data_IF_805627025906
#
_entry.id   IF_805627025906
#
_cell.length_a   1.000
_cell.length_b   1.000
_cell.length_c   1.000
_cell.angle_alpha   90.00
_cell.angle_beta   90.00
_cell.angle_gamma   90.00
#
_symmetry.space_group_name_H-M   'P 1'
#
loop_
_entity.id
_entity.type
_entity.pdbx_description
1 polymer ?
#
# COMPACT_ATOMS: atom_id res chain seq x y z
N UNK A 1 11.01 -47.89 -33.87
CA UNK A 1 11.86 -47.30 -32.83
C UNK A 1 12.35 -46.13 -32.67
N UNK A 2 11.85 -45.05 -33.46
CA UNK A 2 12.21 -43.66 -33.25
C UNK A 2 11.06 -42.68 -33.46
N UNK A 3 10.03 -43.15 -32.76
CA UNK A 3 8.75 -42.06 -32.54
C UNK A 3 8.19 -41.92 -31.53
N UNK A 4 8.89 -43.06 -30.23
CA UNK A 4 8.31 -42.88 -29.15
C UNK A 4 9.04 -42.16 -28.09
N UNK A 5 10.37 -42.03 -29.05
CA UNK A 5 11.25 -40.67 -28.16
C UNK A 5 10.63 -39.09 -27.94
N UNK A 6 9.75 -38.93 -29.00
CA UNK A 6 9.47 -37.36 -29.30
C UNK A 6 8.05 -37.13 -28.58
N UNK A 7 7.54 -37.95 -28.47
CA UNK A 7 6.53 -37.28 -27.33
C UNK A 7 6.30 -37.49 -26.29
N UNK A 8 7.84 -37.36 -25.16
CA UNK A 8 8.16 -37.18 -24.02
C UNK A 8 8.79 -35.78 -23.71
N UNK A 9 9.37 -35.25 -24.68
CA UNK A 9 9.43 -34.37 -24.40
C UNK A 9 8.62 -33.02 -25.11
N UNK A 10 7.56 -32.97 -25.23
CA UNK A 10 6.79 -32.05 -25.59
C UNK A 10 5.79 -31.95 -24.49
N UNK A 11 6.25 -33.35 -23.28
CA UNK A 11 5.01 -32.47 -22.60
C UNK A 11 5.60 -31.94 -20.64
N UNK A 12 7.10 -31.82 -21.36
CA UNK A 12 7.72 -30.84 -19.98
C UNK A 12 7.84 -29.74 -20.11
N UNK A 13 6.90 -28.81 -21.21
CA UNK A 13 6.53 -27.48 -21.48
C UNK A 13 5.32 -26.88 -21.25
N UNK A 14 4.97 -27.54 -20.79
CA UNK A 14 3.06 -26.98 -20.52
C UNK A 14 3.39 -26.76 -18.63
N UNK A 15 4.20 -26.45 -17.85
CA UNK A 15 4.07 -25.73 -16.53
C UNK A 15 2.77 -24.93 -16.87
N UNK A 16 1.79 -25.37 -16.24
CA UNK A 16 0.83 -24.34 -16.14
C UNK A 16 1.05 -22.89 -15.11
N UNK A 17 1.49 -22.32 -16.01
CA UNK A 17 1.35 -20.68 -14.96
C UNK A 17 0.37 -20.92 -13.93
N UNK A 18 1.01 -21.08 -12.86
CA UNK A 18 -0.25 -21.10 -11.49
C UNK A 18 -0.31 -19.80 -11.11
N UNK A 19 -1.30 -19.10 -11.54
CA UNK A 19 -2.02 -17.64 -11.74
C UNK A 19 -1.73 -17.03 -9.99
N UNK A 20 -0.49 -16.67 -9.78
CA UNK A 20 -0.16 -16.51 -8.48
C UNK A 20 -1.33 -15.30 -7.95
N UNK A 21 -2.00 -15.22 -6.87
CA UNK A 21 -3.05 -14.82 -6.38
C UNK A 21 -2.43 -13.47 -5.87
N UNK A 22 -3.25 -12.47 -6.10
CA UNK A 22 -2.40 -11.15 -4.96
C UNK A 22 -2.59 -11.33 -3.53
N UNK A 23 -1.45 -10.63 -2.89
CA UNK A 23 -1.75 -10.95 -1.75
C UNK A 23 -1.49 -10.15 -0.98
N UNK A 24 -2.25 -9.41 0.38
CA UNK A 24 -1.53 -8.75 1.21
C UNK A 24 -0.25 -8.79 2.06
N UNK A 25 0.45 -8.14 1.47
CA UNK A 25 1.53 -8.08 1.98
C UNK A 25 1.49 -7.04 3.48
N UNK A 26 0.92 -6.02 3.34
CA UNK A 26 0.94 -5.51 4.90
C UNK A 26 -0.60 -4.58 4.95
N UNK A 27 -0.85 -4.09 6.21
CA UNK A 27 -1.95 -3.32 6.63
C UNK A 27 -1.45 -2.14 8.00
N UNK A 28 -1.53 -1.09 7.59
CA UNK A 28 -0.81 0.06 8.45
C UNK A 28 -2.14 0.69 9.23
N UNK A 29 -2.59 0.61 10.14
CA UNK A 29 -3.32 1.47 11.12
C UNK A 29 -2.55 1.52 12.55
N UNK A 30 -2.97 3.23 12.55
CA UNK A 30 -2.23 3.93 13.93
C UNK A 30 -1.11 3.59 13.90
N UNK A 31 0.07 3.63 13.10
CA UNK A 31 1.60 3.40 13.39
C UNK A 31 2.13 4.45 13.73
N UNK A 32 3.23 4.28 14.41
CA UNK A 32 4.30 4.97 14.79
C UNK A 32 5.12 5.32 13.47
N UNK A 33 5.95 6.20 13.42
CA UNK A 33 6.59 6.50 12.38
C UNK A 33 7.96 5.49 12.09
N UNK A 34 8.70 5.63 13.17
CA UNK A 34 9.94 4.36 13.01
C UNK A 34 9.43 2.95 12.11
N UNK A 35 7.85 2.52 13.12
CA UNK A 35 7.53 1.06 12.44
C UNK A 35 7.20 1.79 10.82
N UNK A 36 6.37 2.68 10.47
CA UNK A 36 6.38 3.32 9.18
C UNK A 36 7.02 2.87 8.30
N UNK A 37 8.28 3.35 8.56
CA UNK A 37 9.71 3.30 7.74
C UNK A 37 10.21 2.40 7.84
N UNK A 38 10.30 1.40 8.58
CA UNK A 38 10.78 0.07 8.43
C UNK A 38 9.81 -0.80 7.83
N UNK A 39 8.33 -0.76 8.15
CA UNK A 39 7.25 -1.79 7.39
C UNK A 39 7.44 -1.19 5.92
N UNK A 40 7.26 0.17 5.32
CA UNK A 40 7.77 0.66 3.67
C UNK A 40 8.87 0.18 3.55
N UNK A 41 10.22 -0.05 4.37
CA UNK A 41 11.16 -0.66 3.60
C UNK A 41 11.29 -1.77 3.30
N UNK A 42 10.64 -2.30 4.44
CA UNK A 42 10.22 -4.30 4.31
C UNK A 42 9.29 -4.23 2.55
N UNK A 43 8.14 -3.00 2.12
CA UNK A 43 7.63 -3.28 1.04
C UNK A 43 8.59 -3.25 -0.25
N UNK A 44 9.29 -2.62 -0.05
CA UNK A 44 10.33 -2.41 -1.31
C UNK A 44 11.20 -3.33 -1.33
N UNK A 45 11.79 -4.16 -0.40
CA UNK A 45 12.13 -5.21 -0.65
C UNK A 45 11.70 -6.14 -1.21
N UNK A 46 10.23 -6.65 -0.94
CA UNK A 46 9.50 -7.10 -1.87
C UNK A 46 9.19 -6.69 -3.24
N UNK A 47 8.57 -6.07 -3.19
CA UNK A 47 9.02 -5.48 -4.60
C UNK A 47 9.55 -5.68 -5.55
N UNK A 48 10.86 -5.47 -4.75
CA UNK A 48 12.62 -5.75 -5.71
C UNK A 48 12.67 -7.65 -5.83
N UNK A 49 12.08 -8.35 -4.87
CA UNK A 49 12.27 -9.94 -5.04
C UNK A 49 11.25 -10.09 -6.10
N UNK A 50 9.89 -9.39 -6.41
CA UNK A 50 8.37 -9.36 -7.30
C UNK A 50 8.83 -8.55 -8.25
N UNK A 51 10.09 -8.67 -8.76
CA UNK A 51 9.94 -7.56 -10.52
C UNK A 51 8.81 -7.20 -10.94
N UNK A 52 8.03 -8.23 -11.52
CA UNK A 52 7.07 -8.23 -12.52
C UNK A 52 5.70 -8.18 -11.99
N UNK A 53 5.67 -8.17 -10.11
CA UNK A 53 4.08 -7.49 -9.86
C UNK A 53 4.34 -5.61 -9.50
N UNK A 54 2.67 -5.73 -10.01
CA UNK A 54 2.32 -4.51 -10.02
C UNK A 54 2.11 -3.91 -8.22
N UNK A 55 2.35 -3.16 -7.12
CA UNK A 55 2.00 -2.86 -6.41
C UNK A 55 1.00 -1.78 -5.83
N UNK A 56 -0.28 -2.58 -5.23
CA UNK A 56 -1.39 -1.93 -5.36
C UNK A 56 -1.17 -1.33 -3.45
N UNK A 57 -1.85 0.16 -3.44
CA UNK A 57 -1.61 1.03 -2.29
C UNK A 57 -3.20 1.41 -2.36
N UNK A 58 -4.04 0.55 -0.99
CA UNK A 58 -5.00 1.32 -0.66
C UNK A 58 -5.27 1.80 0.20
N UNK A 59 -5.62 3.36 0.43
CA UNK A 59 -5.59 4.54 1.54
C UNK A 59 -6.81 4.42 1.92
N UNK A 60 -7.54 4.17 3.00
CA UNK A 60 -8.54 4.72 3.84
C UNK A 60 -8.72 5.92 4.47
N UNK A 61 -9.25 6.69 4.21
CA UNK A 61 -9.50 7.98 5.21
C UNK A 61 -10.60 7.80 6.42
N UNK A 62 -9.64 8.24 7.39
CA UNK A 62 -10.44 7.89 8.68
C UNK A 62 -9.73 8.49 9.58
N UNK A 63 -10.34 8.85 11.40
CA UNK A 63 -9.36 9.17 12.35
C UNK A 63 -8.05 9.22 12.53
N UNK A 64 -7.00 9.99 12.58
CA UNK A 64 -6.25 9.93 12.68
C UNK A 64 -5.24 10.67 13.76
N UNK A 65 -4.14 10.15 14.72
CA UNK A 65 -3.72 10.72 15.71
C UNK A 65 -3.06 11.79 15.45
N UNK A 66 -3.51 12.74 16.08
CA UNK A 66 -2.79 14.57 15.47
C UNK A 66 -2.64 15.19 17.41
N UNK A 67 -1.93 16.04 17.13
CA UNK A 67 -1.17 16.83 18.39
C UNK A 67 -2.77 17.56 18.79
N UNK A 68 -3.39 17.78 19.45
CA UNK A 68 -4.71 18.93 19.81
C UNK A 68 -3.90 19.46 20.81
N UNK A 69 -3.59 21.01 20.50
CA UNK A 69 -3.09 22.21 20.82
C UNK A 69 -3.97 22.44 21.98
N UNK A 70 -5.54 21.96 21.96
CA UNK A 70 -6.24 22.55 23.67
C UNK A 70 -6.05 22.28 24.43
N UNK A 71 -5.54 20.38 24.33
CA UNK A 71 -5.70 19.68 25.40
C UNK A 71 -4.25 19.41 25.59
N UNK A 72 -3.28 19.80 24.63
CA UNK A 72 -1.91 19.82 24.81
C UNK A 72 -1.34 17.88 24.60
N UNK A 73 -2.83 17.51 23.86
CA UNK A 73 -2.29 15.57 23.93
C UNK A 73 -2.49 15.29 22.41
N UNK A 74 -1.67 14.23 22.36
CA UNK A 74 -2.10 12.70 21.35
C UNK A 74 -3.58 12.54 21.36
N UNK A 75 -4.13 12.46 20.23
CA UNK A 75 -5.69 11.99 20.35
C UNK A 75 -5.95 11.81 18.86
N UNK A 76 -7.02 10.50 19.38
CA UNK A 76 -7.68 10.47 17.37
C UNK A 76 -8.64 10.87 17.05
N UNK A 77 -8.53 11.70 16.23
CA UNK A 77 -9.48 13.13 15.86
C UNK A 77 -9.75 12.94 14.04
N UNK A 78 -10.52 13.76 13.95
CA UNK A 78 -11.15 13.53 12.28
C UNK A 78 -10.10 13.72 11.54
N UNK A 79 -10.27 13.45 10.11
CA UNK A 79 -9.21 13.30 9.41
C UNK A 79 -9.58 15.14 8.50
N UNK A 80 -8.36 15.55 8.41
CA UNK A 80 -8.24 17.32 7.53
C UNK A 80 -8.63 16.35 5.88
N UNK A 81 -9.10 17.09 5.21
CA UNK A 81 -9.53 17.34 4.27
C UNK A 81 -8.04 17.06 2.78
N UNK A 82 -8.37 16.49 2.37
CA UNK A 82 -7.10 16.07 1.62
C UNK A 82 -6.05 15.05 1.61
N UNK A 83 -6.31 14.32 3.18
CA UNK A 83 -5.77 13.41 3.81
C UNK A 83 -4.61 12.25 2.49
N UNK A 84 -6.16 11.56 2.11
CA UNK A 84 -5.42 10.26 1.22
C UNK A 84 -4.38 10.91 0.05
N UNK A 85 -4.54 12.10 -0.80
CA UNK A 85 -3.73 13.24 -1.69
C UNK A 85 -2.27 13.43 -1.00
N UNK A 86 -2.53 13.53 0.20
CA UNK A 86 -1.25 14.16 1.31
C UNK A 86 -0.14 12.71 1.51
N UNK A 87 -0.98 11.76 1.70
CA UNK A 87 -0.52 10.46 2.31
C UNK A 87 0.46 9.91 0.82
N UNK A 88 -0.78 10.52 -0.83
CA UNK A 88 -0.26 9.54 -1.86
C UNK A 88 1.33 10.63 -1.88
N UNK A 89 1.60 11.45 -1.69
CA UNK A 89 2.54 12.31 -1.91
C UNK A 89 3.77 12.21 -1.42
N UNK A 90 3.05 11.72 -0.33
CA UNK A 90 4.47 11.61 0.92
C UNK A 90 5.04 10.14 0.22
N UNK A 91 4.52 8.77 -0.06
CA UNK A 91 4.53 7.75 -0.30
C UNK A 91 5.21 7.97 -2.08
N UNK A 92 5.04 9.14 -2.70
CA UNK A 92 5.16 8.73 -4.22
C UNK A 92 6.93 9.61 -4.12
N UNK A 93 6.98 10.14 -3.27
CA UNK A 93 8.14 11.29 -2.98
C UNK A 93 9.44 9.93 -2.03
N UNK A 94 8.95 8.67 -1.18
CA UNK A 94 9.37 7.93 -0.79
C UNK A 94 10.19 6.82 -2.57
N UNK A 95 8.97 6.59 -2.86
CA UNK A 95 9.59 5.76 -4.24
C UNK A 95 10.58 6.07 -4.66
N UNK A 96 10.56 7.60 -5.02
CA UNK A 96 11.35 8.40 -6.13
C UNK A 96 12.85 8.13 -5.39
N UNK A 97 12.71 8.70 -4.02
CA UNK A 97 13.98 8.48 -3.06
C UNK A 97 14.54 7.06 -3.51
N UNK A 98 13.81 6.18 -3.20
CA UNK A 98 14.24 4.90 -3.57
C UNK A 98 14.40 3.84 -5.00
N UNK A 99 14.57 5.19 -6.16
CA UNK A 99 14.95 4.70 -7.11
C UNK A 99 14.24 3.48 -7.91
N UNK A 100 12.97 3.82 -7.38
CA UNK A 100 11.40 3.01 -8.16
C UNK A 100 11.26 3.33 -9.68
N UNK A 101 10.68 2.27 -10.10
CA UNK A 101 10.01 2.47 -11.08
C UNK A 101 8.37 2.89 -11.12
N UNK A 102 7.99 4.31 -10.86
CA UNK A 102 6.47 4.81 -10.14
C UNK A 102 5.57 3.95 -10.92
N UNK A 103 5.36 2.98 -12.25
CA UNK A 103 4.79 2.70 -13.04
C UNK A 103 4.27 1.57 -12.49
N UNK A 104 4.59 1.07 -11.82
CA UNK A 104 4.53 -0.09 -11.33
C UNK A 104 4.02 0.03 -9.05
N UNK A 105 3.65 0.98 -9.45
CA UNK A 105 3.19 1.25 -8.16
C UNK A 105 1.18 2.07 -8.46
N UNK A 106 0.53 1.48 -8.27
CA UNK A 106 -1.24 1.78 -8.17
C UNK A 106 -1.48 1.99 -6.67
N UNK A 107 -1.94 3.67 -6.86
CA UNK A 107 -2.82 4.50 -5.72
C UNK A 107 -4.52 4.42 -5.99
N UNK A 108 -4.88 3.52 -4.75
CA UNK A 108 -6.42 3.57 -4.80
C UNK A 108 -6.82 4.45 -3.59
N UNK A 109 -7.81 5.33 -3.69
CA UNK A 109 -8.46 6.18 -2.46
C UNK A 109 -9.92 5.45 -2.56
N UNK A 110 -9.55 3.81 -1.58
CA UNK A 110 -10.24 3.11 -0.90
C UNK A 110 -11.54 3.71 -0.19
N UNK A 111 -11.42 4.51 -0.07
CA UNK A 111 -12.66 5.19 0.76
C UNK A 111 -12.67 5.54 1.97
N UNK A 112 -13.83 5.20 3.19
CA UNK A 112 -13.60 5.45 4.32
C UNK A 112 -13.70 3.80 5.32
N UNK A 113 -12.75 4.50 6.81
CA UNK A 113 -12.77 3.34 7.59
C UNK A 113 -12.88 4.29 8.98
N UNK A 114 -13.18 3.87 10.13
CA UNK A 114 -13.61 4.63 11.54
C UNK A 114 -11.89 4.97 12.00
N UNK A 115 -10.55 4.59 11.65
CA UNK A 115 -9.17 4.82 11.40
C UNK A 115 -9.01 4.74 10.40
N UNK A 116 -7.54 5.69 10.38
CA UNK A 116 -6.97 5.68 8.26
C UNK A 116 -5.97 4.36 8.22
N UNK A 117 -6.14 3.79 7.43
CA UNK A 117 -5.51 2.81 6.91
C UNK A 117 -4.85 2.85 5.94
N UNK A 118 -3.94 2.03 5.72
CA UNK A 118 -3.15 1.28 4.46
C UNK A 118 -3.07 0.24 4.10
N UNK A 119 -3.66 -0.04 3.20
CA UNK A 119 -3.08 -2.09 2.46
C UNK A 119 -2.40 -1.59 1.74
N UNK A 120 -1.27 -2.84 1.87
CA UNK A 120 -0.36 -3.08 0.53
C UNK A 120 -0.43 -4.03 0.44
N UNK A 121 -0.41 -4.04 -1.05
CA UNK A 121 -0.48 -5.47 -2.44
C UNK A 121 0.05 -5.65 -2.88
N UNK A 122 0.84 -7.34 -3.09
CA UNK A 122 1.80 -7.23 -4.74
C UNK A 122 0.62 -8.29 -5.31
N UNK A 123 0.66 -7.82 -6.19
CA UNK A 123 -0.67 -8.05 -7.20
C UNK A 123 0.22 -8.73 -8.79
N UNK A 124 0.97 -9.75 -8.63
CA UNK A 124 1.12 -10.31 -9.94
C UNK A 124 0.86 -10.29 -11.35
N UNK A 125 1.42 -10.68 -12.30
CA UNK A 125 0.67 -10.60 -13.22
C UNK A 125 -0.51 -11.33 -14.13
N UNK A 126 -1.66 -10.96 -14.19
CA UNK A 126 -2.76 -11.47 -14.42
C UNK A 126 -3.56 -12.31 -13.19
N UNK A 127 -3.36 -11.36 -12.24
CA UNK A 127 -4.06 -11.28 -10.69
C UNK A 127 -4.67 -10.44 -10.75
N UNK A 128 -5.93 -10.92 -9.94
CA UNK A 128 -7.11 -9.55 -9.75
C UNK A 128 -6.56 -8.68 -9.03
N UNK A 129 -6.81 -7.63 -8.96
CA UNK A 129 -6.76 -6.19 -8.56
C UNK A 129 -7.17 -6.35 -6.83
N UNK A 130 -6.64 -5.61 -5.81
CA UNK A 130 -7.50 -5.74 -4.25
C UNK A 130 -8.73 -5.31 -4.39
N UNK A 131 -9.76 -5.54 -3.70
CA UNK A 131 -11.06 -4.37 -3.56
C UNK A 131 -11.04 -3.72 -2.72
N UNK A 132 -11.67 -2.41 -2.35
CA UNK A 132 -11.63 -1.34 -1.19
C UNK A 132 -12.30 -2.11 -0.27
N UNK A 133 -12.28 -2.17 1.05
CA UNK A 133 -13.14 -2.96 2.70
C UNK A 133 -14.09 -1.77 2.98
N UNK A 134 -14.84 -0.90 2.78
CA UNK A 134 -14.85 0.59 3.44
C UNK A 134 -15.69 -0.10 4.55
N UNK A 135 -15.69 0.93 5.55
CA UNK A 135 -16.46 0.18 6.99
C UNK A 135 -16.81 1.70 7.46
N UNK A 136 -17.65 2.70 6.38
CA UNK A 136 -17.60 4.30 7.07
C UNK A 136 -18.42 4.33 5.65
N UNK A 137 -19.48 4.74 5.49
CA UNK A 137 -20.28 5.63 4.39
C UNK A 137 -20.04 6.87 3.98
N UNK A 138 -19.42 8.07 5.16
CA UNK A 138 -19.08 9.51 5.05
C UNK A 138 -18.38 9.41 6.15
N UNK A 139 -17.01 10.21 5.83
CA UNK A 139 -16.55 10.76 6.05
C UNK A 139 -16.74 12.34 6.98
N UNK A 140 -16.58 12.86 8.05
CA UNK A 140 -16.50 14.24 8.14
C UNK A 140 -15.21 14.60 8.77
N UNK A 141 -15.30 16.30 8.07
CA UNK A 141 -13.18 16.80 7.84
C UNK A 141 -14.15 18.07 9.10
N UNK A 142 -12.25 17.88 9.60
CA UNK A 142 -12.17 19.12 10.50
C UNK A 142 -11.53 20.08 9.89
N UNK A 143 -11.38 21.22 10.37
CA UNK A 143 -10.69 22.35 9.49
C UNK A 143 -8.95 22.36 9.15
N UNK A 144 -8.46 22.69 8.40
CA UNK A 144 -7.06 22.80 8.25
C UNK A 144 -6.61 21.95 6.96
N UNK A 145 -5.23 21.80 6.72
CA UNK A 145 -4.82 21.15 5.79
C UNK A 145 -4.13 20.37 5.80
N UNK A 146 -4.28 18.95 5.62
CA UNK A 146 -3.93 17.66 5.58
C UNK A 146 -2.46 17.66 5.29
N UNK A 147 -1.55 16.85 6.18
CA UNK A 147 -0.51 16.71 6.18
C UNK A 147 -0.09 15.12 5.50
N UNK A 148 0.78 14.76 4.54
CA UNK A 148 0.98 13.53 4.58
C UNK A 148 1.82 12.98 5.48
N UNK A 149 2.11 11.98 5.44
CA UNK A 149 3.12 11.20 6.32
C UNK A 149 4.55 11.74 6.32
N UNK A 150 4.79 12.34 7.24
CA UNK A 150 5.66 13.39 7.48
C UNK A 150 6.98 12.31 8.33
N UNK A 151 8.00 12.04 7.60
CA UNK A 151 8.94 11.49 7.71
C UNK A 151 10.24 12.56 8.72
N UNK A 152 10.13 13.73 8.24
CA UNK A 152 10.92 14.39 9.27
C UNK A 152 10.53 14.89 10.45
N UNK A 153 9.14 14.44 10.68
CA UNK A 153 8.30 14.69 12.36
C UNK A 153 8.96 13.51 12.92
N UNK A 154 9.55 12.27 12.23
CA UNK A 154 10.38 11.37 12.80
C UNK A 154 11.82 12.13 13.12
N UNK A 155 11.70 12.48 13.73
CA UNK A 155 13.20 13.42 14.48
C UNK A 155 13.59 13.33 15.81
N UNK A 156 14.74 13.08 16.58
CA UNK A 156 15.86 12.03 16.09
C UNK A 156 15.23 10.50 16.51
#
# INVERSE_FOLDING_TARGET
MRLITLLFLILLWTSPAFAQEAFKDDEFVRIECDDYLGRMDALFQEASNSPTATVYILLYEGKVMDYNSRTKRWELMRPKVGLAEARIRSIKNRIDYRGFDKTRFVFVKAGFREEAALELWLVPPGASPPAATRTVPKMRYRPGKAVGFCVECCGP
#
